data_IF_061199922774
#
_entry.id   IF_061199922774
#
_cell.length_a   1.000
_cell.length_b   1.000
_cell.length_c   1.000
_cell.angle_alpha   90.00
_cell.angle_beta   90.00
_cell.angle_gamma   90.00
#
_symmetry.space_group_name_H-M   'P 1'
#
loop_
_entity.id
_entity.type
_entity.pdbx_description
1 polymer ?
#
# COMPACT_ATOMS: atom_id res chain seq x y z
N UNK A 1 14.82 11.50 12.55
CA UNK A 1 14.04 9.90 12.99
C UNK A 1 13.58 10.15 14.18
N UNK A 2 14.43 9.48 15.05
CA UNK A 2 14.05 9.16 16.41
C UNK A 2 13.73 10.39 17.01
N UNK A 3 13.94 11.39 16.95
CA UNK A 3 13.28 12.75 17.63
C UNK A 3 11.65 12.70 17.93
N UNK A 4 11.38 12.91 15.88
CA UNK A 4 10.33 13.09 15.58
C UNK A 4 9.36 11.90 15.99
N UNK A 5 9.53 10.60 16.49
CA UNK A 5 9.10 9.54 17.02
C UNK A 5 8.18 9.92 18.24
N UNK A 6 9.05 10.93 19.00
CA UNK A 6 8.48 10.99 20.39
C UNK A 6 7.79 12.52 20.84
N UNK A 7 7.51 13.05 19.79
CA UNK A 7 7.07 14.43 20.00
C UNK A 7 5.92 14.69 19.70
N UNK A 8 5.10 14.81 21.03
CA UNK A 8 3.53 15.17 20.97
C UNK A 8 3.47 16.59 21.02
N UNK A 9 2.30 16.85 20.16
CA UNK A 9 1.97 18.15 20.01
C UNK A 9 1.48 19.10 20.86
N UNK A 10 1.31 20.30 20.57
CA UNK A 10 1.15 20.91 22.52
C UNK A 10 -0.66 20.66 21.82
N UNK A 11 -0.80 20.57 20.80
CA UNK A 11 -2.85 20.90 20.22
C UNK A 11 -3.02 19.15 20.62
N UNK A 12 -2.08 18.34 20.37
CA UNK A 12 -2.48 16.72 21.01
C UNK A 12 -2.65 16.86 22.78
N UNK A 13 -1.63 17.44 23.24
CA UNK A 13 -1.87 17.34 25.04
C UNK A 13 -3.17 18.57 25.22
N UNK A 14 -3.50 19.40 24.32
CA UNK A 14 -4.80 19.76 24.76
C UNK A 14 -6.00 18.96 24.59
N UNK A 15 -6.31 18.32 23.70
CA UNK A 15 -7.07 17.49 23.60
C UNK A 15 -6.87 16.65 24.76
N UNK A 16 -5.92 16.26 25.08
CA UNK A 16 -5.67 14.97 25.87
C UNK A 16 -6.34 15.29 27.23
N UNK A 17 -6.15 16.91 27.72
CA UNK A 17 -6.93 17.61 28.81
C UNK A 17 -8.17 17.78 28.77
N UNK A 18 -8.93 18.68 27.69
CA UNK A 18 -10.05 18.22 27.48
C UNK A 18 -11.01 16.87 27.71
N UNK A 19 -10.24 15.91 26.97
CA UNK A 19 -11.08 14.04 26.86
C UNK A 19 -10.98 14.09 28.76
N UNK A 20 -9.75 14.34 29.05
CA UNK A 20 -9.53 14.29 30.94
C UNK A 20 -10.44 14.62 31.39
N UNK A 21 -10.74 16.08 31.47
CA UNK A 21 -12.20 16.68 32.34
C UNK A 21 -13.48 16.01 31.85
N UNK A 22 -13.78 16.03 30.27
CA UNK A 22 -14.77 15.38 29.82
C UNK A 22 -15.08 13.76 31.21
N UNK A 23 -14.14 13.13 31.07
CA UNK A 23 -14.00 11.83 31.41
C UNK A 23 -14.42 11.59 33.15
N UNK A 24 -13.52 12.82 33.74
CA UNK A 24 -14.16 13.09 35.63
C UNK A 24 -15.13 13.74 34.99
N UNK A 25 -15.91 14.29 34.47
CA UNK A 25 -17.29 14.73 34.79
C UNK A 25 -18.43 13.77 34.54
N UNK A 26 -18.02 12.19 33.60
CA UNK A 26 -18.96 11.05 33.46
C UNK A 26 -18.72 10.45 34.40
N UNK A 27 -17.74 10.52 35.20
CA UNK A 27 -16.98 9.39 36.42
C UNK A 27 -18.14 9.86 37.61
N UNK A 28 -17.55 11.40 37.61
CA UNK A 28 -18.93 12.05 38.81
C UNK A 28 -19.85 11.67 38.48
N UNK A 29 -20.94 11.70 37.44
CA UNK A 29 -22.15 11.18 37.08
C UNK A 29 -22.18 9.42 37.36
N UNK A 30 -21.51 8.68 37.44
CA UNK A 30 -21.49 7.14 38.15
C UNK A 30 -21.51 7.36 39.63
N UNK A 31 -20.64 8.24 40.56
CA UNK A 31 -20.54 7.82 41.52
C UNK A 31 -22.35 8.66 42.04
N UNK A 32 -22.61 9.49 41.14
CA UNK A 32 -23.94 10.02 41.26
C UNK A 32 -25.33 9.18 41.59
N UNK A 33 -24.91 8.12 40.62
CA UNK A 33 -26.03 7.18 40.39
C UNK A 33 -25.83 6.60 41.00
N UNK A 34 -24.41 5.60 41.98
CA UNK A 34 -24.29 4.99 42.55
C UNK A 34 -24.55 4.83 44.21
N UNK A 35 -24.41 6.37 44.77
CA UNK A 35 -24.16 6.72 45.95
C UNK A 35 -25.62 7.86 46.62
N UNK A 36 -26.36 8.13 47.28
CA UNK A 36 -26.97 9.24 47.75
C UNK A 36 -26.40 10.14 48.25
N UNK A 37 -25.15 10.06 49.31
CA UNK A 37 -24.35 10.75 49.78
C UNK A 37 -23.36 11.61 48.85
N UNK A 38 -22.97 10.76 47.39
CA UNK A 38 -22.47 11.59 46.62
C UNK A 38 -23.25 12.16 45.43
N UNK A 39 -24.52 12.53 45.46
CA UNK A 39 -25.22 13.44 45.07
C UNK A 39 -24.69 15.31 44.95
N UNK A 40 -23.78 15.52 45.49
CA UNK A 40 -23.17 16.50 45.44
C UNK A 40 -22.06 17.22 44.67
N UNK A 41 -22.16 18.90 44.48
CA UNK A 41 -21.56 19.06 43.52
C UNK A 41 -19.98 18.83 43.71
N UNK A 42 -19.70 19.36 45.40
CA UNK A 42 -18.39 18.67 45.32
C UNK A 42 -17.66 17.42 45.19
N UNK A 43 -18.84 16.11 44.27
CA UNK A 43 -18.38 15.16 44.00
C UNK A 43 -17.77 15.41 42.79
N UNK A 44 -18.66 16.23 42.13
CA UNK A 44 -17.92 16.59 40.22
C UNK A 44 -17.11 17.79 40.65
N UNK A 45 -16.57 18.69 41.12
CA UNK A 45 -15.52 19.38 41.37
C UNK A 45 -14.12 18.46 41.75
N UNK A 46 -14.03 17.51 42.68
CA UNK A 46 -13.38 16.51 42.82
C UNK A 46 -13.35 15.97 41.87
N UNK A 47 -13.59 15.18 41.44
CA UNK A 47 -13.44 14.31 39.88
C UNK A 47 -12.89 14.58 38.86
N UNK A 48 -13.28 16.36 38.60
CA UNK A 48 -12.73 16.49 37.32
C UNK A 48 -10.96 17.04 38.15
N UNK A 49 -11.20 17.67 39.46
CA UNK A 49 -10.27 17.91 39.69
C UNK A 49 -8.79 17.00 39.46
N UNK A 50 -9.46 15.80 40.07
CA UNK A 50 -8.20 14.39 39.73
C UNK A 50 -8.03 14.40 38.29
N UNK A 51 -9.07 14.22 37.28
CA UNK A 51 -8.50 14.06 36.04
C UNK A 51 -7.63 15.04 35.43
N UNK A 52 -7.98 16.13 35.71
CA UNK A 52 -6.91 17.30 35.45
C UNK A 52 -5.80 17.01 36.15
N UNK A 53 -5.46 16.89 37.12
CA UNK A 53 -4.04 16.47 37.38
C UNK A 53 -3.48 15.44 37.01
N UNK A 54 -4.23 14.71 36.69
CA UNK A 54 -4.05 13.21 36.27
C UNK A 54 -3.13 13.83 34.69
N UNK A 55 -3.80 14.68 33.95
CA UNK A 55 -3.44 15.17 32.85
C UNK A 55 -2.38 15.79 33.10
N UNK A 56 -2.69 17.24 33.89
CA UNK A 56 -0.72 17.96 34.07
C UNK A 56 0.02 16.71 34.36
N UNK A 57 0.13 15.99 35.30
CA UNK A 57 1.04 15.03 35.83
C UNK A 57 1.40 13.75 34.24
N UNK A 58 0.71 13.52 33.66
CA UNK A 58 0.81 12.76 32.30
C UNK A 58 1.75 13.49 31.72
N UNK A 59 1.44 15.06 31.29
CA UNK A 59 1.81 15.93 30.29
C UNK A 59 3.59 16.17 30.76
N UNK A 60 3.59 16.17 31.66
CA UNK A 60 5.06 16.67 32.56
C UNK A 60 6.00 15.47 32.36
N UNK A 61 5.52 14.38 33.04
CA UNK A 61 6.28 13.11 32.93
C UNK A 61 6.76 12.47 32.12
N UNK A 62 5.64 12.46 30.82
CA UNK A 62 5.54 11.71 29.55
C UNK A 62 6.65 12.50 28.56
N UNK A 63 6.27 14.15 28.93
CA UNK A 63 6.77 14.81 28.19
C UNK A 63 8.27 15.10 28.25
N UNK A 64 8.87 15.30 29.57
CA UNK A 64 9.97 14.89 30.31
C UNK A 64 10.66 13.63 30.05
N UNK A 65 10.26 12.49 29.66
CA UNK A 65 10.35 11.50 29.88
C UNK A 65 11.06 11.54 28.18
N UNK A 66 10.18 11.61 27.46
CA UNK A 66 10.05 11.67 26.15
C UNK A 66 11.35 12.55 25.68
N UNK A 67 11.87 13.77 26.16
CA UNK A 67 13.14 14.79 26.00
C UNK A 67 14.30 14.08 26.09
N UNK A 68 14.34 13.57 27.73
CA UNK A 68 15.02 13.70 28.31
C UNK A 68 15.72 12.10 28.81
N UNK A 69 14.69 11.22 28.79
CA UNK A 69 15.06 9.94 29.24
C UNK A 69 15.22 8.42 28.62
N UNK A 70 14.16 9.01 27.18
CA UNK A 70 14.33 7.25 26.37
C UNK A 70 14.91 7.85 24.94
N UNK A 71 15.33 8.89 24.58
CA UNK A 71 16.63 9.27 23.65
C UNK A 71 18.31 8.57 24.22
N UNK A 72 18.25 8.24 25.55
CA UNK A 72 18.99 7.91 26.31
C UNK A 72 19.05 6.35 26.39
N UNK A 73 17.94 5.50 26.31
CA UNK A 73 17.78 3.89 26.01
C UNK A 73 17.40 3.37 25.43
N UNK A 74 17.70 1.75 25.20
CA UNK A 74 17.18 1.44 24.19
C UNK A 74 15.86 1.34 24.17
N UNK A 75 15.52 1.39 22.80
CA UNK A 75 14.28 1.15 22.12
C UNK A 75 12.99 0.26 22.56
N UNK A 76 13.63 -0.88 23.19
CA UNK A 76 12.83 -2.12 23.73
C UNK A 76 12.75 -1.85 25.33
N UNK A 77 13.01 -0.77 25.87
CA UNK A 77 12.41 -0.12 26.96
C UNK A 77 11.54 0.77 27.70
N UNK A 78 11.48 1.19 25.54
CA UNK A 78 10.41 2.65 26.06
C UNK A 78 8.96 2.38 26.35
N UNK A 79 8.63 1.39 25.99
CA UNK A 79 7.21 0.89 26.46
C UNK A 79 7.34 0.77 28.18
N UNK A 80 8.44 -0.05 28.41
CA UNK A 80 7.67 -0.46 29.89
C UNK A 80 8.18 1.29 30.40
N UNK A 81 8.91 1.87 30.16
CA UNK A 81 9.47 2.91 31.36
C UNK A 81 8.20 4.28 30.72
N UNK A 82 7.58 4.27 29.81
CA UNK A 82 6.11 4.91 29.29
C UNK A 82 5.11 4.65 30.10
N UNK A 83 4.50 3.17 29.98
CA UNK A 83 3.61 2.53 31.02
C UNK A 83 3.59 2.93 32.83
N UNK A 84 4.72 3.09 32.90
CA UNK A 84 5.55 3.52 34.11
C UNK A 84 5.59 4.91 34.59
N UNK A 85 5.88 5.65 33.92
CA UNK A 85 5.14 7.40 33.49
C UNK A 85 3.68 7.57 34.05
N UNK A 86 2.94 6.63 33.07
CA UNK A 86 1.41 6.52 33.08
C UNK A 86 1.14 6.15 34.71
N UNK A 87 1.66 5.11 34.81
CA UNK A 87 1.27 4.67 36.18
C UNK A 87 1.09 6.06 37.55
N UNK A 88 2.44 6.19 37.00
CA UNK A 88 2.77 7.79 37.93
C UNK A 88 2.31 8.86 38.46
N UNK A 89 1.64 9.12 36.87
CA UNK A 89 0.88 10.12 36.84
C UNK A 89 -0.71 10.00 37.25
N UNK A 90 -0.76 8.89 37.39
CA UNK A 90 -2.55 8.25 38.01
C UNK A 90 -2.41 8.54 39.33
N UNK A 91 -1.61 7.73 39.82
CA UNK A 91 -0.98 8.13 41.30
C UNK A 91 -0.95 9.30 41.60
N UNK A 92 -0.01 10.03 41.09
CA UNK A 92 0.23 11.44 42.31
C UNK A 92 -0.73 12.28 41.57
N UNK A 93 -1.40 12.63 40.70
CA UNK A 93 -2.77 12.84 39.76
C UNK A 93 -3.87 12.69 41.15
N UNK A 94 -4.16 11.78 41.38
CA UNK A 94 -4.96 11.69 42.67
C UNK A 94 -4.84 11.76 43.61
N UNK A 95 -3.69 11.83 44.64
CA UNK A 95 -2.82 12.20 45.62
C UNK A 95 -2.76 13.76 45.59
N UNK A 96 -3.05 14.51 44.36
CA UNK A 96 -2.43 16.20 44.59
C UNK A 96 -4.18 16.24 44.82
N UNK A 97 -4.76 15.55 44.02
CA UNK A 97 -6.92 16.18 44.38
C UNK A 97 -6.79 16.21 45.66
N UNK A 98 -6.78 14.63 46.18
CA UNK A 98 -7.41 14.08 47.41
C UNK A 98 -6.17 14.97 48.52
N UNK A 99 -5.73 15.44 48.71
CA UNK A 99 -4.42 16.49 49.34
C UNK A 99 -5.24 17.80 49.41
N UNK A 100 -5.23 18.38 48.38
CA UNK A 100 -5.91 19.56 48.16
C UNK A 100 -7.44 20.11 48.84
N UNK A 101 -7.87 18.80 48.49
CA UNK A 101 -9.54 18.78 49.16
C UNK A 101 -9.70 18.19 50.97
N UNK A 102 -8.20 17.76 51.13
CA UNK A 102 -8.32 16.80 52.24
C UNK A 102 -9.02 17.25 53.58
N UNK A 103 -9.04 19.00 53.74
CA UNK A 103 -9.41 19.89 54.95
C UNK A 103 -10.85 20.44 54.57
N UNK A 104 -11.30 20.23 53.36
CA UNK A 104 -12.34 20.47 52.89
C UNK A 104 -13.98 19.62 53.18
N UNK A 105 -14.82 20.34 53.74
CA UNK A 105 -16.34 19.55 53.82
C UNK A 105 -16.73 18.41 52.92
N UNK A 106 -15.81 18.01 51.81
CA UNK A 106 -16.29 17.23 50.48
C UNK A 106 -16.67 16.05 51.26
N UNK A 107 -17.85 15.47 50.96
CA UNK A 107 -18.35 13.72 51.46
C UNK A 107 -17.72 13.05 50.81
N UNK A 108 -17.17 13.37 49.27
CA UNK A 108 -16.22 12.22 48.39
C UNK A 108 -15.05 11.75 49.52
N UNK A 109 -14.34 13.05 49.94
CA UNK A 109 -13.00 12.79 50.28
C UNK A 109 -13.39 12.42 51.69
N UNK A 110 -13.92 12.55 52.41
CA UNK A 110 -14.55 12.23 54.00
C UNK A 110 -14.38 10.06 53.62
N UNK A 111 -15.41 9.86 52.59
CA UNK A 111 -15.49 8.42 52.33
C UNK A 111 -14.16 8.21 51.21
N UNK A 112 -13.30 8.62 50.67
CA UNK A 112 -11.94 8.15 50.47
C UNK A 112 -11.01 8.52 51.57
N UNK A 113 -11.34 9.08 52.02
CA UNK A 113 -10.08 9.06 53.57
C UNK A 113 -9.45 7.77 54.28
N UNK A 114 -10.13 6.96 54.14
CA UNK A 114 -10.00 5.44 54.64
C UNK A 114 -9.21 4.65 54.30
N UNK A 115 -9.13 4.73 52.59
CA UNK A 115 -8.86 3.86 51.57
C UNK A 115 -7.74 4.50 50.68
N UNK A 116 -7.50 6.18 50.93
CA UNK A 116 -7.00 7.21 49.96
C UNK A 116 -5.53 6.08 49.13
N UNK A 117 -4.78 5.74 49.69
CA UNK A 117 -3.60 4.93 49.53
C UNK A 117 -3.63 3.95 48.44
N UNK A 118 -4.86 2.93 48.87
CA UNK A 118 -4.95 1.76 47.78
C UNK A 118 -5.92 2.51 46.85
N UNK A 119 -6.97 3.62 46.39
CA UNK A 119 -7.38 4.24 45.86
C UNK A 119 -6.40 5.10 44.54
N UNK A 120 -5.27 5.36 45.19
CA UNK A 120 -4.60 6.35 44.56
C UNK A 120 -3.46 5.27 43.38
N UNK A 121 -2.96 4.02 44.06
CA UNK A 121 -3.04 2.65 43.32
C UNK A 121 -4.08 2.20 42.71
N UNK A 122 -4.95 2.22 42.67
CA UNK A 122 -5.92 1.85 41.50
C UNK A 122 -5.97 2.58 40.61
N UNK A 123 -6.65 3.75 41.03
CA UNK A 123 -6.09 4.50 39.52
C UNK A 123 -4.97 4.97 38.61
N UNK A 124 -3.42 4.62 39.88
CA UNK A 124 -2.58 4.48 38.87
C UNK A 124 -2.47 3.19 37.68
N UNK A 125 -3.21 2.01 38.71
CA UNK A 125 -2.88 0.40 37.25
C UNK A 125 -4.53 1.07 36.62
N UNK A 126 -5.06 1.78 36.68
CA UNK A 126 -6.13 2.03 35.80
C UNK A 126 -5.87 3.08 34.60
N UNK A 127 -4.53 4.06 35.14
CA UNK A 127 -4.25 4.96 34.17
C UNK A 127 -3.05 4.05 32.98
N UNK A 128 -2.31 3.02 34.02
CA UNK A 128 -1.68 2.12 32.87
C UNK A 128 -2.00 1.13 32.53
N UNK A 129 -3.78 0.73 32.14
CA UNK A 129 -3.93 0.30 31.20
C UNK A 129 -4.81 0.94 30.19
N UNK A 130 -5.12 2.32 30.57
CA UNK A 130 -5.71 2.96 29.16
C UNK A 130 -4.09 3.18 28.47
N UNK A 131 -3.31 3.63 28.43
CA UNK A 131 -2.08 3.57 28.40
C UNK A 131 -1.43 2.40 27.48
N UNK A 132 -1.64 1.07 28.07
CA UNK A 132 -1.61 -0.20 27.12
C UNK A 132 -2.32 0.04 26.22
N UNK A 133 -3.69 0.16 26.17
CA UNK A 133 -4.81 0.39 24.95
C UNK A 133 -4.73 1.10 24.00
N UNK A 134 -3.90 2.14 24.25
CA UNK A 134 -3.81 3.16 23.83
C UNK A 134 -2.64 2.87 22.73
N UNK A 135 -1.33 2.73 23.49
CA UNK A 135 0.14 2.37 22.90
C UNK A 135 -0.46 1.13 22.02
N UNK A 136 -0.97 0.29 22.52
CA UNK A 136 -1.92 -1.17 21.10
C UNK A 136 -2.54 -0.64 19.77
N UNK A 137 -3.08 0.56 20.24
CA UNK A 137 -4.18 1.35 19.13
C UNK A 137 -2.80 1.95 17.85
N UNK A 138 -2.17 2.82 18.84
CA UNK A 138 -1.25 3.04 18.04
C UNK A 138 -0.71 2.54 16.97
N UNK A 139 0.33 1.33 17.55
CA UNK A 139 0.71 0.67 16.98
C UNK A 139 0.25 0.22 15.98
N UNK A 140 -0.99 -0.46 16.31
CA UNK A 140 -1.75 -1.43 15.09
C UNK A 140 -2.19 -0.15 14.19
N UNK A 141 -2.39 1.29 14.14
CA UNK A 141 -2.34 2.40 13.13
C UNK A 141 -1.39 2.17 12.38
N UNK A 142 -0.42 2.76 12.94
CA UNK A 142 1.12 2.75 11.90
C UNK A 142 1.39 1.57 11.37
N UNK A 143 1.35 0.48 11.98
CA UNK A 143 1.37 -0.70 11.18
C UNK A 143 0.58 -1.18 10.44
N UNK A 144 -0.76 -0.74 9.91
CA UNK A 144 -1.59 -0.44 9.22
C UNK A 144 -1.09 0.68 7.79
N UNK A 145 -0.97 1.62 8.29
CA UNK A 145 -0.38 2.65 7.11
C UNK A 145 0.81 2.28 6.52
N UNK A 146 1.43 1.61 7.56
CA UNK A 146 2.90 1.21 6.70
C UNK A 146 2.48 0.26 5.68
N UNK A 147 1.40 -0.50 5.85
CA UNK A 147 1.00 -1.87 4.83
C UNK A 147 0.77 -1.09 3.66
N UNK A 148 -0.02 -0.46 4.19
CA UNK A 148 -0.87 0.59 2.86
C UNK A 148 0.37 1.11 1.91
N UNK A 149 1.07 1.64 2.62
CA UNK A 149 2.68 2.38 2.09
C UNK A 149 3.06 1.36 1.08
N UNK A 150 3.38 0.21 1.73
CA UNK A 150 3.97 -0.88 1.04
C UNK A 150 3.45 -1.59 -0.26
N UNK A 151 1.84 -1.78 -0.08
CA UNK A 151 1.25 -2.15 -1.22
C UNK A 151 1.52 -0.73 -2.13
N UNK A 152 0.85 0.09 -1.79
CA UNK A 152 0.88 1.59 -2.93
C UNK A 152 2.63 1.10 -3.31
N UNK A 153 3.40 1.50 -3.31
CA UNK A 153 4.63 1.26 -3.56
C UNK A 153 4.97 0.18 -4.23
N UNK A 154 4.33 -1.15 -3.90
CA UNK A 154 4.40 -2.23 -5.01
C UNK A 154 3.65 -2.20 -6.18
N UNK A 155 2.36 -1.39 -5.84
CA UNK A 155 1.64 -1.33 -7.28
C UNK A 155 1.87 -0.27 -8.09
N UNK A 156 2.76 0.43 -7.87
CA UNK A 156 3.79 1.68 -8.51
C UNK A 156 4.76 0.78 -9.47
N UNK A 157 5.25 0.04 -8.59
CA UNK A 157 6.69 -0.42 -9.09
C UNK A 157 6.25 -1.62 -10.11
N UNK A 158 4.74 -2.35 -10.04
CA UNK A 158 4.08 -3.15 -11.08
C UNK A 158 3.64 -2.28 -12.24
N UNK A 159 2.86 -0.98 -11.75
CA UNK A 159 2.98 -0.26 -12.95
C UNK A 159 4.03 0.29 -13.80
N UNK A 160 5.00 0.57 -13.00
CA UNK A 160 6.07 0.78 -13.94
C UNK A 160 6.93 0.20 -14.75
N UNK A 161 6.93 -1.11 -14.61
CA UNK A 161 7.35 -2.69 -14.99
C UNK A 161 6.28 -3.14 -16.24
N UNK A 162 5.00 -2.44 -16.33
CA UNK A 162 3.87 -2.55 -17.38
C UNK A 162 4.33 -1.84 -18.26
N UNK A 163 4.76 -0.83 -18.18
CA UNK A 163 5.26 0.58 -19.22
C UNK A 163 6.80 0.22 -19.38
N UNK A 164 6.86 -0.72 -20.43
CA UNK A 164 8.36 -0.37 -20.33
C UNK A 164 8.80 0.72 -20.74
N UNK A 165 9.91 1.58 -20.31
CA UNK A 165 10.00 2.77 -19.83
C UNK A 165 10.94 3.71 -21.56
N UNK A 166 11.52 2.24 -21.89
CA UNK A 166 12.91 2.63 -23.00
C UNK A 166 11.96 2.31 -24.47
N UNK A 167 10.45 1.61 -24.24
CA UNK A 167 9.82 1.85 -25.64
C UNK A 167 8.95 3.40 -25.58
N UNK A 168 8.95 3.86 -24.60
CA UNK A 168 8.15 5.16 -23.97
C UNK A 168 8.95 6.17 -24.90
N UNK A 169 10.53 6.10 -24.08
CA UNK A 169 11.36 7.16 -24.74
C UNK A 169 11.53 6.65 -26.23
N UNK A 170 11.68 5.50 -26.61
CA UNK A 170 11.86 5.82 -27.87
C UNK A 170 10.67 5.93 -29.23
N UNK A 171 9.32 5.87 -28.66
CA UNK A 171 8.61 6.16 -29.29
C UNK A 171 8.54 8.01 -29.35
N UNK A 172 8.11 8.28 -28.47
CA UNK A 172 8.13 9.49 -28.27
C UNK A 172 9.55 10.09 -28.68
N UNK A 173 10.95 10.04 -28.87
CA UNK A 173 11.85 10.37 -29.92
C UNK A 173 11.35 10.15 -31.20
N UNK A 174 10.87 8.97 -31.66
CA UNK A 174 10.45 9.05 -33.11
C UNK A 174 9.56 9.94 -33.51
N UNK A 175 8.06 10.23 -32.51
CA UNK A 175 7.42 11.32 -32.45
C UNK A 175 8.24 12.76 -33.08
N UNK A 176 9.39 13.16 -32.15
CA UNK A 176 9.58 14.28 -31.88
C UNK A 176 10.76 14.67 -33.67
N UNK A 177 10.82 13.21 -33.86
CA UNK A 177 11.83 13.59 -35.31
C UNK A 177 10.69 13.79 -36.62
N UNK A 178 9.53 12.79 -36.36
CA UNK A 178 8.51 13.03 -37.42
C UNK A 178 7.89 14.52 -37.37
N UNK A 179 7.44 15.05 -35.93
CA UNK A 179 7.07 16.75 -36.07
C UNK A 179 7.42 17.72 -37.22
N UNK A 180 9.34 17.35 -37.44
CA UNK A 180 10.24 18.24 -38.32
C UNK A 180 9.65 17.04 -39.61
N UNK A 181 9.37 16.06 -40.26
CA UNK A 181 9.50 15.21 -41.55
C UNK A 181 8.40 15.48 -42.10
N UNK A 182 7.29 15.25 -41.43
CA UNK A 182 5.77 14.54 -41.67
C UNK A 182 4.97 14.91 -40.90
N UNK A 183 4.39 15.60 -40.71
CA UNK A 183 3.59 16.27 -39.28
C UNK A 183 2.00 15.31 -39.23
N UNK A 184 1.58 15.28 -40.61
CA UNK A 184 0.35 13.48 -40.40
C UNK A 184 0.95 12.67 -40.13
N UNK A 185 2.02 12.18 -40.15
CA UNK A 185 2.26 10.60 -39.32
C UNK A 185 2.85 11.19 -38.02
N UNK A 186 3.15 12.26 -37.73
CA UNK A 186 3.70 11.94 -36.19
C UNK A 186 2.92 12.88 -35.20
N UNK A 187 1.17 13.03 -35.94
CA UNK A 187 -0.17 13.06 -35.08
C UNK A 187 -0.63 11.76 -34.97
N UNK A 188 -0.58 11.17 -36.05
CA UNK A 188 -1.00 9.73 -35.80
C UNK A 188 -0.42 8.99 -34.63
N UNK A 189 0.98 9.26 -34.78
CA UNK A 189 1.73 8.70 -33.59
C UNK A 189 1.79 8.82 -32.27
N UNK A 190 1.27 10.03 -31.97
CA UNK A 190 0.87 10.60 -30.55
C UNK A 190 -0.71 9.96 -30.55
N UNK A 191 -1.47 10.00 -31.46
CA UNK A 191 -2.83 9.48 -31.21
C UNK A 191 -2.65 7.85 -31.20
N UNK A 192 -1.96 7.05 -32.12
CA UNK A 192 -1.48 5.63 -31.49
C UNK A 192 -0.86 5.24 -29.93
N UNK A 193 0.08 5.94 -29.49
CA UNK A 193 0.77 6.39 -28.15
C UNK A 193 -0.55 6.79 -27.37
N UNK A 194 -1.26 7.84 -27.33
CA UNK A 194 -2.27 7.93 -26.18
C UNK A 194 -2.92 6.72 -26.40
N UNK A 195 -3.94 6.56 -27.78
CA UNK A 195 -4.58 4.96 -27.29
C UNK A 195 -3.93 3.94 -26.62
N UNK A 196 -2.71 3.54 -26.73
CA UNK A 196 -1.90 2.31 -26.20
C UNK A 196 -1.75 2.47 -24.56
N UNK A 197 -1.04 4.17 -24.00
CA UNK A 197 -1.20 4.42 -22.72
C UNK A 197 -2.40 3.92 -22.30
N UNK A 198 -3.41 4.78 -22.54
CA UNK A 198 -5.12 4.72 -22.26
C UNK A 198 -5.51 2.94 -21.76
N UNK A 199 -5.08 2.02 -23.07
CA UNK A 199 -4.98 0.52 -22.52
C UNK A 199 -3.87 -0.12 -21.49
N UNK A 200 -3.24 0.60 -21.17
CA UNK A 200 -2.11 -0.22 -20.36
C UNK A 200 -2.55 0.65 -19.18
N UNK A 201 -3.02 1.50 -18.86
CA UNK A 201 -3.44 1.98 -17.21
C UNK A 201 -4.57 1.40 -17.03
N UNK A 202 -5.45 0.66 -18.04
CA UNK A 202 -6.64 0.44 -17.25
C UNK A 202 -6.03 -0.84 -16.21
N UNK A 203 -6.86 -0.93 -14.92
CA UNK A 203 -6.62 -1.78 -13.83
C UNK A 203 -7.00 -3.48 -13.99
N UNK A 204 -7.62 -3.27 -15.32
CA UNK A 204 -7.95 -5.13 -15.25
C UNK A 204 -6.58 -6.09 -15.80
N UNK A 205 -6.60 -6.99 -14.88
CA UNK A 205 -5.09 -8.13 -14.91
C UNK A 205 -5.57 -8.71 -16.25
N UNK A 206 -7.09 -8.88 -16.55
CA UNK A 206 -7.27 -10.20 -17.37
C UNK A 206 -7.85 -9.24 -18.76
N UNK A 207 -7.64 -9.24 -20.09
CA UNK A 207 -8.08 -8.95 -20.99
C UNK A 207 -8.84 -9.61 -22.06
N UNK A 208 -9.24 -9.71 -22.97
CA UNK A 208 -9.70 -10.03 -24.03
C UNK A 208 -8.21 -10.83 -25.09
N UNK A 209 -8.78 -11.40 -25.54
CA UNK A 209 -7.89 -11.67 -26.95
C UNK A 209 -8.34 -10.77 -28.21
N UNK A 210 -9.07 -10.36 -28.24
CA UNK A 210 -9.33 -9.38 -29.27
C UNK A 210 -8.44 -7.80 -28.75
N UNK A 211 -8.69 -7.77 -27.53
CA UNK A 211 -8.05 -6.40 -26.85
C UNK A 211 -6.35 -6.56 -26.94
N UNK A 212 -6.23 -7.83 -26.49
CA UNK A 212 -4.69 -7.88 -26.32
C UNK A 212 -3.82 -8.06 -27.74
N UNK A 213 -4.90 -8.41 -29.05
CA UNK A 213 -4.35 -8.35 -30.58
C UNK A 213 -4.45 -7.47 -31.05
N UNK A 214 -5.26 -6.11 -30.22
CA UNK A 214 -5.23 -4.99 -30.84
C UNK A 214 -4.27 -3.38 -29.99
N UNK A 215 -3.97 -4.47 -28.75
CA UNK A 215 -2.67 -3.66 -28.02
C UNK A 215 -1.43 -3.82 -29.04
N UNK A 216 -0.70 -5.10 -29.22
CA UNK A 216 -0.16 -5.95 -30.19
C UNK A 216 0.19 -4.90 -31.41
N UNK A 217 -1.25 -5.01 -32.05
CA UNK A 217 -1.05 -3.95 -33.21
C UNK A 217 -0.42 -2.65 -33.26
N UNK A 218 -1.34 -2.14 -32.26
CA UNK A 218 -0.84 -0.94 -31.49
C UNK A 218 0.45 -0.59 -31.06
N UNK A 219 1.32 -1.67 -30.66
CA UNK A 219 2.69 -1.14 -30.19
C UNK A 219 3.62 -1.55 -31.56
N UNK A 220 3.05 -2.80 -31.79
CA UNK A 220 3.81 -3.26 -33.64
C UNK A 220 3.90 -1.72 -34.60
N UNK A 221 2.33 -1.19 -34.60
CA UNK A 221 2.80 0.25 -35.58
C UNK A 221 3.63 1.58 -35.05
N UNK A 222 3.74 1.52 -33.70
CA UNK A 222 4.38 2.55 -33.22
C UNK A 222 5.92 2.44 -33.17
N UNK A 223 6.42 0.97 -32.87
CA UNK A 223 7.73 0.47 -33.04
C UNK A 223 8.09 0.68 -34.44
N UNK A 224 7.17 0.60 -35.65
CA UNK A 224 7.20 0.78 -36.84
C UNK A 224 7.71 1.98 -37.36
N UNK A 225 7.42 2.39 -36.61
CA UNK A 225 7.86 4.52 -37.19
C UNK A 225 9.16 4.11 -36.57
N UNK A 226 10.29 3.32 -35.76
CA UNK A 226 11.35 3.47 -35.63
C UNK A 226 11.90 2.76 -36.38
N UNK A 227 11.28 1.30 -37.13
CA UNK A 227 12.18 0.53 -37.45
C UNK A 227 11.50 0.57 -39.30
N UNK A 228 11.10 1.55 -40.11
CA UNK A 228 11.00 2.10 -41.08
C UNK A 228 10.13 0.65 -42.10
N UNK A 229 9.09 0.56 -40.86
CA UNK A 229 7.95 -0.50 -41.47
C UNK A 229 8.71 -1.98 -41.72
N UNK A 230 9.69 -2.27 -41.23
CA UNK A 230 10.25 -3.42 -41.03
C UNK A 230 9.67 -4.59 -40.37
N UNK A 231 8.80 -4.37 -39.27
CA UNK A 231 8.21 -5.10 -38.86
C UNK A 231 7.04 -5.76 -39.12
N UNK A 232 6.30 -6.74 -39.89
CA UNK A 232 5.63 -7.34 -40.38
C UNK A 232 4.78 -8.36 -39.25
N UNK A 233 3.48 -8.08 -38.99
CA UNK A 233 3.01 -8.90 -37.87
C UNK A 233 1.65 -9.64 -39.00
N UNK A 234 2.03 -11.25 -39.04
CA UNK A 234 0.98 -12.01 -39.41
C UNK A 234 0.09 -12.46 -38.51
N UNK A 235 -1.00 -12.50 -38.41
CA UNK A 235 -1.95 -13.20 -37.91
C UNK A 235 -3.22 -14.24 -37.93
N UNK A 236 -3.16 -15.34 -37.85
CA UNK A 236 -4.09 -15.96 -38.35
C UNK A 236 -5.90 -16.04 -37.73
N UNK A 237 -6.82 -16.56 -38.32
CA UNK A 237 -8.12 -16.14 -37.63
C UNK A 237 -8.14 -16.01 -36.13
N UNK A 238 -8.77 -15.32 -35.23
CA UNK A 238 -9.27 -16.15 -34.10
C UNK A 238 -10.64 -15.61 -33.74
N UNK A 239 -11.64 -15.12 -34.57
CA UNK A 239 -13.35 -15.31 -34.07
C UNK A 239 -13.63 -16.37 -32.86
N UNK A 240 -13.47 -17.16 -32.73
CA UNK A 240 -13.77 -18.81 -31.76
C UNK A 240 -13.64 -18.22 -30.48
N UNK A 241 -11.91 -17.51 -30.69
CA UNK A 241 -11.52 -17.34 -29.08
C UNK A 241 -11.10 -15.66 -28.98
N UNK A 242 -12.23 -15.11 -29.66
CA UNK A 242 -12.26 -13.76 -29.29
C UNK A 242 -12.47 -12.79 -28.24
N UNK A 243 -13.25 -13.46 -27.19
CA UNK A 243 -13.48 -13.43 -25.78
C UNK A 243 -13.06 -14.72 -24.84
N UNK A 244 -12.07 -15.10 -25.28
CA UNK A 244 -10.96 -15.54 -24.22
C UNK A 244 -10.63 -14.25 -23.46
N UNK A 245 -10.12 -14.73 -22.32
CA UNK A 245 -9.56 -13.95 -21.60
C UNK A 245 -7.96 -14.60 -20.44
N UNK A 246 -7.05 -13.33 -21.09
CA UNK A 246 -5.60 -14.19 -20.92
C UNK A 246 -5.03 -12.81 -20.27
N UNK A 247 -3.92 -12.99 -18.97
CA UNK A 247 -3.14 -12.13 -18.65
C UNK A 247 -2.90 -10.74 -19.09
N UNK A 248 -3.05 -9.38 -19.44
CA UNK A 248 -2.64 -8.50 -20.07
C UNK A 248 -1.15 -8.33 -20.08
N UNK A 249 -0.90 -7.79 -21.61
CA UNK A 249 0.54 -7.66 -22.33
C UNK A 249 1.05 -9.34 -22.48
N UNK A 250 0.65 -10.22 -22.34
CA UNK A 250 0.78 -11.69 -22.71
C UNK A 250 1.57 -11.96 -24.22
N UNK A 251 0.71 -11.82 -24.99
CA UNK A 251 1.20 -11.45 -26.26
C UNK A 251 2.09 -10.55 -27.01
N UNK A 252 1.56 -9.78 -26.29
CA UNK A 252 2.85 -8.52 -26.89
C UNK A 252 3.92 -8.55 -25.89
N UNK A 253 4.27 -8.98 -24.64
CA UNK A 253 5.51 -9.29 -24.44
C UNK A 253 6.02 -10.49 -25.11
N UNK A 254 5.45 -11.58 -25.73
CA UNK A 254 5.90 -12.27 -26.62
C UNK A 254 6.76 -11.88 -28.07
N UNK A 255 5.49 -10.70 -28.92
CA UNK A 255 6.25 -9.86 -29.72
C UNK A 255 7.29 -9.08 -29.34
N UNK A 256 7.17 -7.82 -28.15
CA UNK A 256 8.72 -7.18 -27.98
C UNK A 256 9.70 -8.02 -28.03
N UNK A 257 9.92 -9.59 -27.76
CA UNK A 257 10.76 -10.10 -27.49
C UNK A 257 11.29 -10.78 -28.62
N UNK A 258 10.59 -10.44 -29.64
CA UNK A 258 10.40 -11.48 -31.11
C UNK A 258 11.31 -10.19 -31.57
N UNK A 259 10.90 -8.98 -31.27
CA UNK A 259 11.20 -7.53 -31.98
C UNK A 259 12.82 -7.24 -31.81
N UNK A 260 13.35 -7.54 -30.01
CA UNK A 260 14.17 -6.87 -29.36
C UNK A 260 15.51 -7.69 -29.58
N UNK A 261 15.08 -9.41 -29.78
CA UNK A 261 15.97 -10.16 -30.10
C UNK A 261 16.13 -10.90 -31.50
N UNK A 262 15.16 -10.47 -32.41
CA UNK A 262 15.06 -11.71 -33.29
C UNK A 262 15.54 -10.37 -34.99
N UNK A 263 15.36 -8.66 -34.72
CA UNK A 263 15.57 -8.04 -35.42
C UNK A 263 17.04 -7.47 -35.93
N UNK A 264 17.40 -8.07 -37.65
CA UNK A 264 18.81 -8.06 -37.69
C UNK A 264 18.55 -6.53 -38.92
N UNK A 265 18.10 -5.78 -39.27
CA UNK A 265 18.30 -4.56 -39.58
C UNK A 265 17.70 -4.91 -41.06
N UNK A 266 16.67 -6.08 -40.97
CA UNK A 266 16.33 -6.55 -42.39
C UNK A 266 14.62 -6.55 -41.70
N UNK A 267 13.98 -7.10 -43.13
CA UNK A 267 12.56 -7.08 -42.32
C UNK A 267 12.47 -8.31 -41.52
N UNK A 268 11.52 -8.36 -40.47
CA UNK A 268 11.17 -9.00 -39.54
C UNK A 268 9.81 -9.49 -39.26
N UNK A 269 9.44 -11.08 -40.06
CA UNK A 269 7.93 -11.33 -39.95
C UNK A 269 7.74 -12.22 -38.37
N UNK A 270 6.94 -11.66 -37.71
CA UNK A 270 6.26 -12.09 -36.77
C UNK A 270 4.83 -12.54 -36.31
N UNK A 271 4.57 -13.65 -36.63
CA UNK A 271 3.40 -15.04 -36.50
C UNK A 271 2.82 -14.84 -35.44
N UNK A 272 1.70 -14.99 -35.52
CA UNK A 272 0.42 -15.50 -34.48
C UNK A 272 -0.31 -16.09 -34.76
N UNK A 273 -0.37 -17.72 -34.14
CA UNK A 273 -1.17 -18.79 -34.68
C UNK A 273 -2.19 -19.27 -33.40
N UNK A 274 -2.86 -19.14 -33.29
CA UNK A 274 -4.10 -19.57 -32.89
C UNK A 274 -4.33 -21.56 -32.89
N UNK A 275 -4.14 -22.19 -31.92
CA UNK A 275 -4.55 -23.53 -32.22
C UNK A 275 -5.81 -23.57 -30.92
N UNK A 276 -6.84 -24.75 -30.72
CA UNK A 276 -7.74 -24.70 -29.53
C UNK A 276 -7.64 -24.32 -28.18
N UNK A 277 -5.68 -24.43 -27.85
CA UNK A 277 -5.31 -24.42 -26.78
C UNK A 277 -4.40 -23.96 -26.34
N UNK A 278 -3.71 -23.35 -27.72
CA UNK A 278 -2.33 -22.62 -27.68
C UNK A 278 -2.37 -21.26 -28.41
N UNK A 279 -1.34 -20.36 -27.65
CA UNK A 279 -1.26 -19.30 -28.67
C UNK A 279 0.24 -18.98 -28.87
N UNK A 280 0.40 -19.56 -30.22
CA UNK A 280 1.72 -19.44 -30.59
C UNK A 280 2.45 -18.17 -30.85
N UNK A 281 3.25 -17.86 -30.70
CA UNK A 281 4.04 -16.51 -31.38
C UNK A 281 5.72 -17.47 -31.36
N UNK A 282 5.60 -16.57 -32.84
CA UNK A 282 6.69 -16.49 -33.53
C UNK A 282 7.30 -15.79 -34.45
N UNK A 283 8.60 -16.24 -34.83
CA UNK A 283 9.53 -14.69 -35.66
C UNK A 283 10.40 -15.87 -36.52
N UNK A 284 10.67 -15.11 -37.91
CA UNK A 284 11.92 -15.16 -38.76
C UNK A 284 13.06 -14.75 -38.19
N UNK A 285 13.56 -14.06 -37.34
CA UNK A 285 14.51 -13.32 -36.99
C UNK A 285 16.08 -14.03 -36.66
N UNK A 286 16.68 -13.30 -35.71
CA UNK A 286 18.11 -14.30 -35.04
C UNK A 286 17.39 -15.26 -34.27
N UNK A 287 17.94 -16.41 -34.48
CA UNK A 287 17.70 -17.71 -33.41
C UNK A 287 18.54 -17.58 -32.17
N UNK A 288 18.02 -18.25 -31.49
CA UNK A 288 18.94 -18.43 -30.11
C UNK A 288 18.56 -20.08 -29.26
N UNK A 289 19.66 -20.69 -28.87
CA UNK A 289 19.51 -22.02 -29.24
C UNK A 289 18.72 -22.16 -27.40
N UNK A 290 19.67 -21.14 -26.68
CA UNK A 290 19.21 -21.58 -25.01
C UNK A 290 18.75 -20.44 -24.24
N UNK A 291 17.20 -20.28 -24.59
CA UNK A 291 16.98 -19.05 -23.74
C UNK A 291 16.54 -19.59 -22.37
N UNK A 292 17.24 -18.37 -21.75
CA UNK A 292 16.54 -18.31 -20.03
C UNK A 292 15.41 -17.51 -20.31
N UNK A 293 14.72 -17.81 -19.29
CA UNK A 293 13.71 -16.64 -19.20
C UNK A 293 14.25 -15.67 -18.48
N UNK A 294 14.34 -14.49 -18.79
CA UNK A 294 14.61 -13.67 -18.04
C UNK A 294 12.97 -13.16 -17.29
N UNK A 295 13.48 -11.81 -16.49
CA UNK A 295 12.43 -11.23 -15.78
C UNK A 295 11.50 -11.61 -16.34
N UNK A 296 10.91 -10.81 -17.70
CA UNK A 296 10.05 -10.50 -18.60
C UNK A 296 9.10 -11.87 -18.76
N UNK A 297 10.00 -12.99 -19.32
CA UNK A 297 9.32 -14.58 -19.43
C UNK A 297 8.87 -14.97 -18.22
N UNK A 298 9.82 -14.64 -17.22
CA UNK A 298 9.32 -15.57 -16.44
C UNK A 298 7.93 -14.70 -14.94
N UNK A 299 8.01 -13.65 -15.44
CA UNK A 299 6.56 -13.05 -14.79
C UNK A 299 5.44 -13.02 -15.68
N UNK A 300 5.49 -13.20 -16.67
CA UNK A 300 4.36 -13.89 -17.94
C UNK A 300 3.98 -15.12 -16.84
N UNK A 301 5.16 -15.68 -17.17
CA UNK A 301 4.81 -17.88 -16.34
C UNK A 301 4.06 -17.78 -15.43
N UNK A 302 4.94 -17.13 -14.23
CA UNK A 302 4.39 -16.92 -12.95
C UNK A 302 2.77 -16.49 -13.14
N UNK A 303 2.02 -15.35 -13.70
CA UNK A 303 1.37 -14.98 -13.62
C UNK A 303 0.28 -16.41 -14.56
N UNK A 304 0.58 -16.37 -15.61
CA UNK A 304 0.00 -17.86 -16.22
C UNK A 304 -0.80 -18.92 -14.97
N UNK A 305 0.50 -19.25 -14.27
CA UNK A 305 0.20 -20.15 -13.15
C UNK A 305 -0.75 -19.56 -11.94
N UNK A 306 -0.24 -18.29 -11.36
CA UNK A 306 -1.03 -17.79 -10.27
C UNK A 306 -2.17 -17.79 -10.73
N UNK A 307 -2.92 -17.40 -11.89
CA UNK A 307 -4.29 -17.26 -12.27
C UNK A 307 -4.54 -18.21 -12.52
N UNK A 308 -3.81 -19.49 -12.91
CA UNK A 308 -4.18 -20.85 -13.27
C UNK A 308 -4.95 -20.67 -14.66
N UNK A 309 -4.52 -20.28 -15.71
CA UNK A 309 -4.98 -19.94 -16.99
C UNK A 309 -4.08 -21.09 -17.69
N UNK A 310 -2.91 -21.41 -17.31
CA UNK A 310 -1.90 -21.69 -18.43
C UNK A 310 -0.55 -21.89 -17.87
N UNK A 311 0.56 -22.12 -18.63
CA UNK A 311 1.76 -22.38 -18.80
C UNK A 311 2.47 -21.91 -20.08
N UNK A 312 3.97 -21.07 -19.91
CA UNK A 312 4.39 -20.78 -21.01
C UNK A 312 5.57 -21.62 -21.62
N UNK A 313 5.57 -22.74 -22.76
CA UNK A 313 6.48 -22.98 -23.18
C UNK A 313 7.33 -22.21 -24.34
N UNK A 314 8.88 -22.62 -24.46
CA UNK A 314 9.54 -22.32 -25.92
C UNK A 314 9.97 -23.50 -26.67
N UNK A 315 9.84 -22.91 -27.57
CA UNK A 315 9.65 -24.11 -28.85
C UNK A 315 10.72 -23.73 -29.64
N UNK A 316 12.29 -24.59 -29.81
CA UNK A 316 13.02 -24.10 -31.10
C UNK A 316 12.63 -25.23 -32.02
N UNK A 317 12.31 -24.27 -33.01
CA UNK A 317 12.48 -25.45 -34.41
C UNK A 317 13.63 -24.56 -35.03
N UNK A 318 13.67 -25.44 -36.26
CA UNK A 318 15.21 -25.65 -37.18
C UNK A 318 14.64 -24.33 -37.70
N UNK A 319 13.66 -23.94 -37.72
CA UNK A 319 13.64 -22.44 -38.79
C UNK A 319 13.66 -21.15 -37.71
N UNK A 320 12.54 -21.55 -36.98
CA UNK A 320 11.69 -20.40 -36.40
C UNK A 320 11.68 -20.60 -35.06
N UNK A 321 12.04 -18.99 -34.02
CA UNK A 321 11.75 -19.13 -32.78
C UNK A 321 9.82 -18.82 -32.26
N UNK A 322 10.01 -19.60 -31.18
CA UNK A 322 8.35 -19.44 -30.97
C UNK A 322 8.60 -19.60 -29.31
N UNK A 323 7.14 -18.92 -28.85
CA UNK A 323 7.04 -18.85 -28.11
C UNK A 323 4.84 -19.39 -27.62
N UNK A 324 4.89 -20.66 -26.76
CA UNK A 324 3.81 -21.08 -26.73
C UNK A 324 3.09 -20.58 -25.40
N UNK A 325 1.71 -20.13 -25.18
CA UNK A 325 0.98 -20.54 -23.86
C UNK A 325 0.04 -21.11 -24.21
N UNK A 326 0.11 -21.87 -23.40
CA UNK A 326 -0.81 -23.42 -23.62
C UNK A 326 -1.66 -23.11 -22.39
N UNK A 327 -2.59 -22.51 -23.05
CA UNK A 327 -4.53 -22.93 -22.19
C UNK A 327 -4.88 -23.19 -21.86
N UNK A 328 -4.90 -23.65 -20.06
CA UNK A 328 -6.38 -24.70 -19.40
C UNK A 328 -7.49 -25.09 -20.01
N UNK A 329 -8.06 -26.28 -20.14
CA UNK A 329 -9.16 -26.81 -21.12
C UNK A 329 -10.26 -25.88 -20.18
N UNK A 330 -10.56 -25.06 -19.54
CA UNK A 330 -11.60 -24.58 -18.46
C UNK A 330 -11.37 -22.53 -18.45
N UNK A 331 -10.22 -21.99 -19.23
CA UNK A 331 -10.14 -20.54 -19.49
C UNK A 331 -10.54 -20.40 -20.46
N UNK A 332 -11.67 -21.52 -21.26
CA UNK A 332 -12.27 -20.94 -22.29
C UNK A 332 -14.10 -20.48 -22.27
N UNK A 333 -14.60 -20.86 -20.94
CA UNK A 333 -15.83 -20.91 -20.86
C UNK A 333 -16.77 -19.48 -19.94
N UNK A 334 -15.46 -18.47 -19.93
CA UNK A 334 -16.26 -17.12 -19.09
C UNK A 334 -16.05 -16.32 -20.09
#
# INVERSE_FOLDING_TARGET
MLKDELKISSKDWINILIIGILFGFFQSLIFYFLNKDLQTISTIIFSISTAFFIAIFAMILISSSNRFILPKIDKKFWTVLSLFFSFLSGFLGFLSAFFIYFNSDFKVVAIVSSFWFSIAVVVGFLTLLIALILHQFVSLKNKNSQIAKEILESKLKSLENELNPHFLFNALNSVSQLIYSDKKKAENAVLQLSKFLRNAINKESLVTLENEILMVQTYVGIENIRFDNKVVLHKDDYKDLKFVKIPKFSIQLLVENGIKHGYLGKELNIYIKFDKNSIKVSNDGKKSLNIKFKTGLSNLENRLKILNIGKLEYISDNENMAFSIILKDKSWKY
#
